data_IF_396187574702
#
_entry.id   IF_396187574702
#
_cell.length_a   1.000
_cell.length_b   1.000
_cell.length_c   1.000
_cell.angle_alpha   90.00
_cell.angle_beta   90.00
_cell.angle_gamma   90.00
#
_symmetry.space_group_name_H-M   'P 1'
#
loop_
_entity.id
_entity.type
_entity.pdbx_description
1 polymer ?
#
# COMPACT_ATOMS: atom_id res chain seq x y z
N UNK A 1 -7.34 -9.84 -16.67
CA UNK A 1 -7.37 -8.88 -15.39
C UNK A 1 -5.83 -9.37 -15.16
N UNK A 2 -4.89 -7.78 -15.19
CA UNK A 2 -3.26 -8.07 -14.99
C UNK A 2 -3.02 -6.63 -13.43
N UNK A 3 -2.57 -7.26 -12.94
CA UNK A 3 -2.65 -6.52 -11.18
C UNK A 3 -1.24 -6.30 -11.46
N UNK A 4 -0.85 -4.82 -11.18
CA UNK A 4 0.29 -3.95 -10.60
C UNK A 4 0.61 -3.91 -8.91
N UNK A 5 1.60 -4.78 -9.08
CA UNK A 5 2.01 -4.60 -6.97
C UNK A 5 3.37 -3.95 -7.12
N UNK A 6 2.72 -2.98 -6.53
CA UNK A 6 4.17 -1.73 -5.50
C UNK A 6 4.21 -2.36 -4.32
N UNK A 7 5.81 -3.38 -4.47
CA UNK A 7 6.06 -3.55 -3.02
C UNK A 7 7.34 -3.14 -2.46
N UNK A 8 6.82 -2.38 -1.09
CA UNK A 8 7.71 -1.26 -0.45
C UNK A 8 8.93 -2.33 -0.28
N UNK A 9 8.31 -3.58 0.47
CA UNK A 9 9.88 -4.31 0.94
C UNK A 9 10.16 -5.74 0.45
N UNK A 10 11.65 -5.86 -0.04
CA UNK A 10 12.34 -6.35 -0.48
C UNK A 10 11.95 -7.84 -0.56
N UNK A 11 12.03 -8.51 0.75
CA UNK A 11 11.43 -9.75 0.80
C UNK A 11 9.99 -10.22 0.41
N UNK A 12 9.61 -8.98 0.38
CA UNK A 12 7.70 -9.38 -0.26
C UNK A 12 7.89 -9.42 -1.53
N UNK A 13 8.60 -8.61 -2.47
CA UNK A 13 9.05 -8.63 -3.63
C UNK A 13 9.65 -9.86 -3.93
N UNK A 14 10.75 -10.30 -3.16
CA UNK A 14 11.66 -11.49 -3.30
C UNK A 14 10.45 -12.87 -3.66
N UNK A 15 9.55 -13.06 -2.20
CA UNK A 15 8.48 -13.49 -1.79
C UNK A 15 8.12 -14.33 -2.97
N UNK A 16 7.63 -13.15 -3.30
CA UNK A 16 6.24 -12.81 -4.82
C UNK A 16 7.14 -13.47 -6.20
N UNK A 17 8.42 -12.81 -6.20
CA UNK A 17 9.02 -13.16 -7.48
C UNK A 17 9.35 -14.52 -7.95
N UNK A 18 9.66 -15.62 -7.00
CA UNK A 18 9.68 -16.88 -6.78
C UNK A 18 8.55 -18.04 -6.91
N UNK A 19 7.50 -17.09 -7.26
CA UNK A 19 6.30 -17.97 -7.61
C UNK A 19 5.75 -17.51 -8.83
N UNK A 20 6.44 -16.35 -9.58
CA UNK A 20 6.23 -15.76 -10.67
C UNK A 20 6.68 -16.81 -11.66
N UNK A 21 5.46 -17.19 -12.19
CA UNK A 21 5.89 -18.12 -14.13
C UNK A 21 5.85 -17.47 -15.07
N UNK A 22 6.66 -17.82 -16.71
CA UNK A 22 6.43 -16.62 -17.26
C UNK A 22 6.87 -15.71 -17.43
N UNK A 23 8.47 -15.52 -16.42
CA UNK A 23 8.84 -14.23 -15.79
C UNK A 23 9.51 -13.64 -17.34
N UNK A 24 9.23 -12.28 -17.49
CA UNK A 24 9.99 -11.23 -18.31
C UNK A 24 10.08 -10.26 -17.31
N UNK A 25 11.84 -9.24 -17.78
CA UNK A 25 11.75 -8.22 -17.04
C UNK A 25 12.32 -7.09 -18.02
N UNK A 26 11.32 -5.46 -17.74
CA UNK A 26 11.66 -4.43 -18.32
C UNK A 26 11.60 -3.52 -17.31
N UNK A 27 13.30 -2.46 -17.90
CA UNK A 27 13.56 -1.16 -17.06
C UNK A 27 13.23 -0.50 -17.18
N UNK A 28 12.29 0.38 -17.00
CA UNK A 28 11.55 1.87 -17.10
C UNK A 28 11.98 3.03 -16.00
N UNK A 29 12.49 4.09 -16.12
CA UNK A 29 12.76 5.22 -14.99
C UNK A 29 13.83 4.53 -14.09
N UNK A 30 14.52 3.20 -14.17
CA UNK A 30 15.53 2.87 -13.07
C UNK A 30 15.12 2.02 -12.30
N UNK A 31 14.37 1.54 -12.49
CA UNK A 31 13.11 0.63 -11.72
C UNK A 31 12.75 -0.31 -13.06
N UNK A 32 13.44 -1.99 -11.83
CA UNK A 32 13.06 -3.66 -12.99
C UNK A 32 11.93 -3.43 -12.30
N UNK A 33 10.88 -3.90 -13.53
CA UNK A 33 9.61 -4.87 -13.57
C UNK A 33 9.20 -5.85 -13.96
N UNK A 34 9.07 -6.84 -13.08
CA UNK A 34 8.98 -8.08 -13.20
C UNK A 34 7.56 -8.77 -13.80
N UNK A 35 7.59 -9.15 -15.02
CA UNK A 35 6.36 -9.39 -15.49
C UNK A 35 5.87 -11.29 -15.55
N UNK A 36 4.68 -11.27 -15.32
CA UNK A 36 4.49 -12.97 -15.59
C UNK A 36 3.31 -12.87 -14.79
N UNK A 37 3.25 -14.51 -14.46
CA UNK A 37 2.05 -14.99 -13.68
C UNK A 37 2.12 -15.36 -12.62
N UNK A 38 1.03 -15.54 -11.72
CA UNK A 38 1.05 -15.97 -10.09
C UNK A 38 0.04 -16.84 -10.03
N UNK A 39 -0.22 -17.94 -9.84
CA UNK A 39 -1.53 -18.83 -10.00
C UNK A 39 -2.58 -18.53 -10.81
N UNK A 40 -2.38 -18.53 -11.98
CA UNK A 40 -2.71 -18.05 -13.50
C UNK A 40 -3.26 -16.56 -13.50
N UNK A 41 -3.01 -15.72 -12.75
CA UNK A 41 -3.17 -14.49 -12.78
C UNK A 41 -1.81 -13.17 -13.13
N UNK A 42 -2.36 -12.40 -14.14
CA UNK A 42 -1.50 -11.58 -14.97
C UNK A 42 -1.03 -10.27 -13.72
N UNK A 43 0.58 -10.37 -13.31
CA UNK A 43 1.04 -9.72 -12.09
C UNK A 43 2.30 -8.97 -13.11
N UNK A 44 2.30 -7.46 -12.30
CA UNK A 44 3.20 -6.91 -12.82
C UNK A 44 3.71 -6.35 -11.73
N UNK A 45 5.18 -6.95 -11.12
CA UNK A 45 6.00 -6.85 -9.66
C UNK A 45 6.89 -5.64 -9.84
N UNK A 46 7.04 -4.40 -8.56
CA UNK A 46 7.76 -3.70 -8.93
C UNK A 46 8.55 -2.98 -7.36
N UNK A 47 9.20 -2.80 -6.97
CA UNK A 47 9.80 -1.54 -5.96
C UNK A 47 9.86 -0.55 -6.23
N UNK A 48 8.68 0.16 -6.04
CA UNK A 48 8.41 1.96 -6.22
C UNK A 48 9.97 2.39 -5.61
N UNK A 49 10.88 2.22 -4.38
CA UNK A 49 11.18 3.39 -4.09
C UNK A 49 10.39 4.24 -3.01
N UNK A 50 11.13 5.41 -2.47
CA UNK A 50 10.27 5.55 -0.87
C UNK A 50 10.03 7.10 -1.20
N UNK A 51 9.13 7.43 -0.37
CA UNK A 51 8.23 8.58 -0.93
C UNK A 51 6.99 8.92 -2.26
N UNK A 52 6.48 10.02 -2.06
CA UNK A 52 5.22 10.14 -2.67
C UNK A 52 5.66 10.21 -4.73
N UNK A 53 6.68 10.72 -4.92
CA UNK A 53 7.09 11.12 -6.17
C UNK A 53 7.23 9.51 -6.79
N UNK A 54 8.44 9.09 -5.89
CA UNK A 54 8.76 7.86 -6.61
C UNK A 54 7.61 6.66 -6.67
N UNK A 55 6.28 6.72 -5.44
CA UNK A 55 5.30 5.91 -5.66
C UNK A 55 4.49 6.41 -6.80
N UNK A 56 4.57 7.40 -7.40
CA UNK A 56 4.03 7.99 -8.09
C UNK A 56 4.12 8.03 -9.37
N UNK A 57 5.42 8.41 -9.57
CA UNK A 57 5.76 7.61 -11.07
C UNK A 57 5.96 6.09 -11.32
N UNK A 58 5.74 5.38 -10.23
CA UNK A 58 5.73 3.76 -10.29
C UNK A 58 4.32 3.38 -10.40
N UNK A 59 3.77 4.11 -10.18
CA UNK A 59 1.99 3.80 -10.11
C UNK A 59 1.53 4.06 -11.59
N UNK A 60 2.24 5.19 -12.62
CA UNK A 60 2.18 5.82 -13.42
C UNK A 60 2.63 4.67 -14.55
N UNK A 61 3.81 4.59 -13.93
CA UNK A 61 4.33 3.17 -15.31
C UNK A 61 3.09 2.19 -15.13
N UNK A 62 2.95 1.65 -13.75
CA UNK A 62 2.10 0.54 -14.18
C UNK A 62 0.74 -0.03 -14.51
N UNK A 63 0.15 1.44 -15.14
CA UNK A 63 -0.73 1.90 -15.14
C UNK A 63 -0.80 2.18 -17.05
N UNK A 64 0.15 2.98 -17.50
CA UNK A 64 0.33 3.07 -18.63
C UNK A 64 1.29 2.89 -19.92
N UNK A 65 2.40 2.28 -19.14
CA UNK A 65 2.98 1.48 -19.63
C UNK A 65 2.50 -0.11 -19.48
N UNK A 66 1.80 -0.79 -18.60
CA UNK A 66 1.64 -2.11 -18.31
C UNK A 66 0.26 -2.37 -18.33
N UNK A 67 -0.68 -0.95 -18.15
CA UNK A 67 -2.06 -1.71 -18.74
C UNK A 67 -2.37 -2.02 -17.57
N UNK A 68 -2.00 -2.00 -16.09
CA UNK A 68 -2.65 -2.96 -15.27
C UNK A 68 -4.39 -2.68 -15.01
N UNK A 69 -4.85 -3.35 -14.72
CA UNK A 69 -6.25 -3.51 -14.25
C UNK A 69 -6.28 -2.63 -12.69
N UNK A 70 -5.67 -3.17 -11.75
CA UNK A 70 -6.02 -3.01 -10.12
C UNK A 70 -4.87 -2.48 -9.99
N UNK A 71 -4.29 -1.94 -9.19
CA UNK A 71 -2.73 -1.51 -8.09
C UNK A 71 -2.83 -2.10 -7.09
N UNK A 72 -2.14 -2.43 -6.16
CA UNK A 72 -1.72 -2.91 -5.54
C UNK A 72 -0.65 -2.27 -4.32
N UNK A 73 -0.66 -1.27 -3.59
CA UNK A 73 0.39 -1.24 -2.73
C UNK A 73 0.49 -1.67 -1.43
N UNK A 74 1.34 -2.65 -1.41
CA UNK A 74 1.87 -3.31 -0.51
C UNK A 74 3.19 -2.54 0.33
N UNK A 75 2.91 -3.13 1.78
CA UNK A 75 3.99 -2.24 2.39
C UNK A 75 4.10 -3.16 3.94
N UNK A 76 5.12 -1.88 4.94
CA UNK A 76 4.93 -1.76 6.05
C UNK A 76 4.46 -0.45 6.51
N UNK A 77 4.11 -0.30 7.48
CA UNK A 77 3.97 1.29 8.06
C UNK A 77 4.04 0.93 9.77
N UNK A 78 3.81 2.23 10.36
CA UNK A 78 3.65 2.59 11.73
C UNK A 78 2.05 2.47 12.10
N UNK A 79 2.06 2.04 12.92
CA UNK A 79 0.66 1.70 13.69
C UNK A 79 0.20 3.25 14.40
N UNK A 80 -0.50 4.27 14.39
CA UNK A 80 -0.52 5.09 14.88
C UNK A 80 -2.23 5.37 15.22
N UNK A 81 -3.18 4.41 15.09
CA UNK A 81 -4.87 4.21 15.57
C UNK A 81 -4.41 3.43 16.75
N UNK A 82 -5.36 3.55 17.77
CA UNK A 82 -6.15 2.56 18.90
C UNK A 82 -5.87 0.85 18.80
N UNK A 83 -5.71 0.29 19.48
CA UNK A 83 -5.42 -1.06 19.35
C UNK A 83 -4.67 -1.35 18.62
N UNK A 84 -3.85 -1.10 17.12
CA UNK A 84 -3.01 -1.68 16.70
C UNK A 84 -1.47 -2.16 17.61
N UNK A 85 -1.16 -3.24 17.32
CA UNK A 85 0.05 -4.05 17.65
C UNK A 85 0.97 -4.75 16.28
N UNK A 86 2.21 -4.44 16.81
CA UNK A 86 3.36 -5.21 15.46
C UNK A 86 2.87 -6.31 15.30
N UNK A 87 2.63 -6.85 13.93
CA UNK A 87 1.86 -7.47 13.11
C UNK A 87 0.35 -7.38 12.48
N UNK A 88 -0.27 -6.63 13.03
CA UNK A 88 -1.74 -6.19 12.71
C UNK A 88 -1.25 -6.10 11.38
N UNK A 89 -2.31 -5.71 10.20
CA UNK A 89 -2.64 -5.16 8.96
C UNK A 89 -3.77 -4.50 8.74
N UNK A 90 -3.37 -3.42 8.04
CA UNK A 90 -4.06 -2.45 7.86
C UNK A 90 -4.17 -2.72 6.36
N UNK A 91 -5.43 -2.35 6.20
CA UNK A 91 -6.35 -2.42 4.42
C UNK A 91 -6.90 -1.00 4.46
N UNK A 92 -6.25 -0.33 3.40
CA UNK A 92 -7.07 1.22 3.59
C UNK A 92 -8.16 1.22 2.88
N UNK A 93 -9.35 1.82 3.42
CA UNK A 93 -10.48 2.26 2.94
C UNK A 93 -10.72 3.14 2.04
N UNK A 94 -9.28 4.12 2.57
CA UNK A 94 -9.46 5.86 2.02
C UNK A 94 -7.76 5.72 2.34
N UNK A 95 -7.34 6.66 1.44
CA UNK A 95 -6.03 7.07 1.74
C UNK A 95 -5.96 8.41 1.38
N UNK A 96 -5.43 9.44 2.63
CA UNK A 96 -5.07 11.23 2.59
C UNK A 96 -3.78 11.75 2.54
N UNK A 97 -3.20 12.74 2.54
CA UNK A 97 -2.14 13.10 2.61
C UNK A 97 -2.07 13.93 4.29
N UNK A 98 -1.24 13.64 5.22
CA UNK A 98 -1.01 14.68 6.52
C UNK A 98 -0.78 15.58 6.55
N UNK A 99 0.54 15.73 5.27
CA UNK A 99 1.74 16.59 5.02
C UNK A 99 1.17 17.83 3.83
N UNK A 100 0.20 17.75 3.69
CA UNK A 100 -0.55 19.34 2.20
C UNK A 100 -1.50 20.19 3.20
N UNK A 101 -1.24 21.37 3.10
CA UNK A 101 -1.77 22.25 3.92
C UNK A 101 -2.04 23.20 2.83
N UNK A 102 -2.82 23.83 2.07
CA UNK A 102 -3.39 24.48 1.21
C UNK A 102 -4.65 25.74 1.85
N UNK A 103 -5.02 25.40 3.05
CA UNK A 103 -6.07 25.83 3.78
C UNK A 103 -6.29 27.47 3.42
N UNK A 104 -5.11 27.81 3.64
CA UNK A 104 -5.08 29.11 3.18
C UNK A 104 -6.06 29.56 1.97
N UNK A 105 -6.39 29.20 0.91
CA UNK A 105 -7.43 29.07 -0.09
C UNK A 105 -8.67 28.46 0.25
N UNK A 106 -8.82 28.03 1.88
CA UNK A 106 -10.05 26.89 1.72
C UNK A 106 -10.24 25.19 1.39
N UNK A 107 -9.38 24.90 1.50
CA UNK A 107 -9.57 23.81 1.37
C UNK A 107 -8.96 22.99 2.55
N UNK A 108 -9.63 21.78 2.55
CA UNK A 108 -9.52 20.56 3.55
C UNK A 108 -7.96 20.62 3.96
N UNK A 109 -7.46 20.56 5.60
CA UNK A 109 -6.22 19.83 5.70
C UNK A 109 -5.76 18.50 4.84
N UNK A 110 -4.69 17.87 4.42
CA UNK A 110 -4.57 17.20 3.45
C UNK A 110 -4.85 17.31 2.19
N UNK A 111 -5.74 18.31 1.53
CA UNK A 111 -6.58 18.10 0.14
C UNK A 111 -4.99 19.29 -0.81
N UNK A 112 -5.03 18.43 -1.53
CA UNK A 112 -4.57 19.26 -2.65
C UNK A 112 -5.61 19.82 -3.79
N UNK A 113 -5.55 21.23 -4.14
CA UNK A 113 -6.38 22.38 -5.12
C UNK A 113 -6.74 20.92 -6.39
N UNK A 114 -7.87 21.32 -6.77
CA UNK A 114 -8.54 20.32 -7.91
C UNK A 114 -8.46 18.70 -7.31
N UNK A 115 -8.04 18.22 -6.21
CA UNK A 115 -8.24 16.61 -5.48
C UNK A 115 -9.01 16.43 -4.93
N UNK A 116 -9.65 15.42 -4.14
CA UNK A 116 -10.69 15.16 -3.33
C UNK A 116 -10.04 15.21 -1.86
N UNK A 117 -10.69 15.34 -1.12
CA UNK A 117 -9.42 15.56 0.53
C UNK A 117 -8.89 14.36 0.78
N UNK A 118 -9.41 13.08 0.47
CA UNK A 118 -9.52 11.41 0.38
C UNK A 118 -9.85 10.73 -0.64
N UNK A 119 -9.00 10.07 -0.99
CA UNK A 119 -8.67 8.56 -2.42
C UNK A 119 -9.37 7.60 -1.67
N UNK A 120 -10.45 7.24 -2.07
CA UNK A 120 -11.49 6.11 -2.02
C UNK A 120 -10.72 4.85 -2.31
N UNK A 121 -10.17 3.97 -1.84
CA UNK A 121 -9.70 2.97 -2.27
C UNK A 121 -11.06 1.95 -2.81
N UNK A 122 -10.58 0.52 -3.58
CA UNK A 122 -11.82 0.19 -4.39
C UNK A 122 -12.48 -1.38 -3.94
N UNK A 123 -13.75 -1.14 -3.29
CA UNK A 123 -14.41 -1.92 -2.01
C UNK A 123 -14.47 -3.30 -1.98
N UNK A 124 -14.70 -3.48 -3.58
CA UNK A 124 -14.26 -5.08 -4.08
C UNK A 124 -12.90 -5.86 -3.50
N UNK A 125 -11.75 -5.10 -4.03
CA UNK A 125 -10.27 -5.36 -3.55
C UNK A 125 -10.34 -5.26 -1.97
N UNK A 126 -11.01 -4.23 -1.51
CA UNK A 126 -10.40 -3.99 0.04
C UNK A 126 -11.18 -5.09 0.82
N UNK A 127 -11.96 -6.00 0.50
CA UNK A 127 -12.86 -7.28 1.06
C UNK A 127 -12.39 -8.42 0.64
N UNK A 128 -11.43 -8.49 -0.81
CA UNK A 128 -11.04 -9.78 -1.32
C UNK A 128 -9.58 -9.86 -0.63
N UNK A 129 -9.22 -8.74 -0.48
CA UNK A 129 -7.42 -8.88 0.15
C UNK A 129 -8.06 -9.28 1.54
N UNK A 130 -9.01 -8.41 2.15
CA UNK A 130 -9.25 -8.89 3.67
C UNK A 130 -9.92 -10.10 4.18
N UNK A 131 -10.30 -10.82 3.23
CA UNK A 131 -10.65 -12.24 3.31
C UNK A 131 -9.16 -12.91 2.99
N UNK A 132 -8.71 -13.01 2.27
CA UNK A 132 -7.07 -13.63 1.81
C UNK A 132 -6.49 -13.31 3.26
N UNK A 133 -6.08 -12.04 3.58
CA UNK A 133 -5.56 -11.96 5.16
C UNK A 133 -5.84 -12.58 6.62
N UNK A 134 -7.23 -12.69 6.55
CA UNK A 134 -8.13 -13.57 7.42
C UNK A 134 -7.60 -15.13 7.51
N UNK A 135 -7.83 -15.74 5.90
CA UNK A 135 -7.52 -17.05 5.67
C UNK A 135 -5.91 -17.64 6.18
N UNK A 136 -4.95 -16.26 5.85
CA UNK A 136 -3.51 -16.69 6.28
C UNK A 136 -3.19 -16.29 8.09
N UNK A 137 -4.37 -16.21 8.64
CA UNK A 137 -3.81 -16.01 10.17
C UNK A 137 -3.81 -14.64 10.73
N UNK A 138 -3.82 -13.44 9.82
CA UNK A 138 -3.45 -12.11 9.84
C UNK A 138 -4.75 -11.35 11.21
N UNK A 139 -4.43 -10.47 11.62
CA UNK A 139 -5.47 -9.43 12.20
C UNK A 139 -5.61 -8.27 11.19
N UNK A 140 -6.47 -8.04 10.53
CA UNK A 140 -6.98 -7.35 10.00
C UNK A 140 -7.94 -6.65 10.13
N UNK A 141 -7.34 -5.33 10.09
CA UNK A 141 -8.00 -3.88 10.02
C UNK A 141 -8.39 -3.12 9.21
N UNK A 142 -9.78 -2.67 8.91
CA UNK A 142 -9.79 -1.84 7.65
C UNK A 142 -9.99 0.13 7.91
N UNK A 143 -9.29 0.77 7.01
CA UNK A 143 -9.49 2.21 7.96
C UNK A 143 -9.02 3.03 6.94
N UNK A 144 -8.54 4.40 7.78
CA UNK A 144 -7.63 5.31 6.26
C UNK A 144 -6.54 5.21 7.27
N UNK A 145 -5.00 4.79 6.13
CA UNK A 145 -4.21 5.22 6.41
C UNK A 145 -3.32 6.57 5.38
N UNK A 146 -2.46 7.34 6.04
CA UNK A 146 -2.40 8.29 5.80
C UNK A 146 -0.67 8.59 5.74
N UNK A 147 -0.46 9.87 4.79
CA UNK A 147 0.82 9.41 3.26
C UNK A 147 1.23 11.13 3.93
N UNK A 148 2.59 10.76 3.66
CA UNK A 148 3.53 12.06 4.01
C UNK A 148 4.97 11.44 3.68
N UNK A 149 5.82 12.96 2.60
CA UNK A 149 6.96 12.52 2.75
C UNK A 149 8.31 12.77 4.45
N UNK A 150 7.56 12.19 5.53
CA UNK A 150 8.00 12.73 6.28
C UNK A 150 8.15 10.49 7.40
N UNK A 151 8.98 10.60 7.94
CA UNK A 151 9.40 9.15 8.97
C UNK A 151 8.47 9.72 10.17
N UNK A 152 7.66 9.04 10.39
CA UNK A 152 6.72 9.21 11.78
C UNK A 152 7.57 8.79 12.56
N UNK A 153 8.29 9.30 13.94
CA UNK A 153 8.86 8.59 14.80
C UNK A 153 8.50 9.04 16.35
N UNK A 154 7.78 10.15 16.59
CA UNK A 154 7.33 10.50 17.88
C UNK A 154 5.78 10.53 18.18
N UNK A 155 5.63 10.51 19.39
CA UNK A 155 4.43 10.49 19.95
C UNK A 155 4.12 12.06 19.91
N UNK A 156 4.71 12.77 19.51
CA UNK A 156 4.56 14.68 19.12
C UNK A 156 3.60 14.37 17.56
N UNK A 157 4.82 14.08 16.36
CA UNK A 157 4.10 13.54 15.16
C UNK A 157 2.80 13.26 14.94
N UNK A 158 2.85 12.35 16.00
CA UNK A 158 1.22 11.38 15.87
C UNK A 158 0.56 12.30 16.11
N UNK A 159 0.34 12.57 17.52
CA UNK A 159 -0.69 13.65 17.88
C UNK A 159 -0.82 14.89 16.88
N UNK A 160 -0.50 15.30 15.91
CA UNK A 160 -0.72 16.92 14.91
C UNK A 160 -1.38 15.61 14.24
N UNK A 161 -0.63 15.10 13.40
CA UNK A 161 -1.56 13.37 12.93
C UNK A 161 -3.22 13.35 12.93
N UNK A 162 -3.45 12.78 14.40
CA UNK A 162 -4.26 12.51 14.76
C UNK A 162 -5.52 13.36 15.42
N UNK A 163 -4.77 14.74 15.35
CA UNK A 163 -5.74 16.44 15.70
C UNK A 163 -6.44 16.78 14.29
N UNK A 164 -5.94 16.11 13.22
CA UNK A 164 -6.26 16.54 11.72
C UNK A 164 -7.04 15.39 11.56
N UNK A 165 -6.72 13.88 11.64
CA UNK A 165 -6.87 12.65 11.04
C UNK A 165 -7.48 11.52 11.80
N UNK A 166 -8.50 11.78 13.09
CA UNK A 166 -8.88 11.15 14.12
C UNK A 166 -9.03 9.68 14.12
N UNK A 167 -9.44 9.09 12.88
CA UNK A 167 -9.69 8.22 12.28
C UNK A 167 -8.40 7.45 11.67
N UNK A 168 -7.36 8.04 11.51
CA UNK A 168 -6.31 7.14 10.88
C UNK A 168 -5.78 6.41 11.43
N UNK A 169 -5.55 5.51 10.71
CA UNK A 169 -4.84 3.55 11.84
C UNK A 169 -3.33 3.67 12.02
N UNK A 170 -2.93 4.08 10.03
CA UNK A 170 -1.42 4.08 10.13
C UNK A 170 -1.19 5.44 9.12
N UNK A 171 0.25 5.85 9.63
CA UNK A 171 1.36 6.83 8.58
C UNK A 171 2.50 5.85 7.68
N UNK A 172 2.51 6.44 6.67
CA UNK A 172 3.33 6.21 5.69
C UNK A 172 4.05 6.93 4.27
N UNK A 173 4.44 7.26 3.98
CA UNK A 173 5.18 7.80 2.67
C UNK A 173 4.65 7.58 1.45
N UNK A 174 3.98 6.51 0.84
CA UNK A 174 3.63 5.81 -0.47
C UNK A 174 2.24 6.22 -1.09
N UNK A 175 1.38 5.85 -0.25
CA UNK A 175 -0.17 4.85 -0.74
C UNK A 175 -1.17 6.03 -1.01
N UNK A 176 -1.22 7.39 -0.66
CA UNK A 176 -1.73 8.25 -1.55
C UNK A 176 -1.37 9.10 -2.44
N UNK A 177 -0.18 8.80 -2.58
CA UNK A 177 0.47 8.71 -3.79
C UNK A 177 -0.21 8.21 -4.90
N UNK A 178 0.09 6.70 -5.06
CA UNK A 178 -0.51 5.87 -5.63
C UNK A 178 -2.35 5.98 -5.84
N UNK A 179 -2.98 6.22 -4.54
CA UNK A 179 -4.33 6.45 -4.59
C UNK A 179 -4.60 7.53 -5.48
N UNK A 180 -3.55 9.13 -5.98
CA UNK A 180 -3.93 9.93 -6.53
C UNK A 180 -3.99 9.67 -7.90
N UNK A 181 -2.76 8.81 -8.26
CA UNK A 181 -2.97 8.47 -9.68
C UNK A 181 -3.40 7.60 -10.16
N UNK A 182 -3.80 6.35 -9.39
CA UNK A 182 -4.82 5.85 -9.89
C UNK A 182 -6.30 6.29 -9.46
N UNK A 183 -6.80 7.28 -9.16
CA UNK A 183 -7.93 8.08 -9.09
C UNK A 183 -7.94 9.14 -10.89
N UNK A 184 -6.86 9.46 -10.85
CA UNK A 184 -6.82 10.73 -11.76
C UNK A 184 -6.95 9.55 -12.77
N UNK A 185 -6.84 8.48 -13.57
CA UNK A 185 -6.75 7.11 -14.45
C UNK A 185 -7.87 6.12 -14.10
N UNK A 186 -8.62 6.42 -12.98
CA UNK A 186 -10.15 5.98 -12.98
C UNK A 186 -9.54 3.99 -13.07
N UNK A 187 -8.07 4.13 -12.10
CA UNK A 187 -7.76 2.42 -11.89
C UNK A 187 -8.29 2.06 -10.48
N UNK A 188 -8.87 1.17 -10.16
CA UNK A 188 -8.95 0.07 -8.52
C UNK A 188 -7.77 0.22 -7.98
N UNK A 189 -7.80 0.73 -6.92
CA UNK A 189 -5.97 0.68 -6.22
C UNK A 189 -6.85 0.36 -4.79
N UNK A 190 -5.78 -0.30 -3.87
CA UNK A 190 -5.78 -0.82 -2.28
C UNK A 190 -4.32 -0.74 -2.05
N UNK A 191 -4.92 -0.28 -0.64
CA UNK A 191 -3.23 0.00 0.16
C UNK A 191 -3.13 -0.72 1.52
N UNK A 192 -2.30 -1.84 1.72
CA UNK A 192 -2.06 -2.64 2.44
C UNK A 192 -0.56 -2.15 3.26
N UNK A 193 -0.90 -2.20 4.96
CA UNK A 193 0.44 -1.98 5.31
C UNK A 193 0.38 -3.08 6.48
N UNK A 194 1.46 -3.73 6.61
CA UNK A 194 1.72 -4.71 7.90
C UNK A 194 2.99 -3.09 8.94
N UNK A 195 2.05 -3.37 10.18
CA UNK A 195 2.95 -2.95 11.11
C UNK A 195 3.88 -2.97 11.47
N UNK A 196 4.69 -2.90 11.27
CA UNK A 196 6.51 -2.36 12.18
C UNK A 196 7.02 -2.51 13.49
N UNK A 197 5.58 -1.16 13.32
CA UNK A 197 6.10 -0.14 14.88
C UNK A 197 4.89 0.50 15.39
N UNK A 198 4.63 0.89 16.44
CA UNK A 198 3.71 1.77 16.93
C UNK A 198 3.69 3.17 16.79
N UNK A 199 4.89 3.53 15.93
CA UNK A 199 5.16 5.06 15.74
C UNK A 199 5.55 5.65 16.92
N UNK A 200 6.25 4.86 17.87
CA UNK A 200 6.55 5.33 19.51
C UNK A 200 8.34 5.73 18.72
N UNK A 201 9.06 6.16 19.71
CA UNK A 201 10.08 6.47 20.20
C UNK A 201 11.26 5.27 19.52
N UNK A 202 10.69 4.47 19.51
CA UNK A 202 11.52 3.10 18.65
C UNK A 202 11.46 2.54 17.78
N UNK A 203 10.61 3.02 17.18
CA UNK A 203 10.08 2.80 15.49
C UNK A 203 11.20 2.54 14.39
N UNK A 204 12.01 3.15 14.63
CA UNK A 204 13.32 2.74 13.84
C UNK A 204 13.93 1.03 14.27
N UNK A 205 14.03 1.03 15.46
CA UNK A 205 14.75 -0.23 16.19
C UNK A 205 13.61 -1.95 15.71
N UNK A 206 12.23 -1.53 15.74
CA UNK A 206 11.55 -2.36 15.79
C UNK A 206 11.07 -2.29 13.95
N UNK A 207 11.23 -1.71 13.33
CA UNK A 207 10.80 -1.22 11.33
C UNK A 207 12.12 -2.56 11.66
N UNK A 208 13.29 -2.55 11.37
CA UNK A 208 14.17 -3.21 11.38
C UNK A 208 14.52 -4.83 11.86
N UNK A 209 13.51 -5.07 12.90
CA UNK A 209 13.05 -6.21 13.54
C UNK A 209 12.33 -7.25 12.62
N UNK A 210 11.08 -6.49 12.73
CA UNK A 210 10.17 -7.22 11.94
C UNK A 210 9.54 -6.63 10.93
N UNK A 211 10.61 -6.20 9.93
CA UNK A 211 10.49 -5.72 8.35
C UNK A 211 10.22 -7.16 7.48
N UNK A 212 11.40 -7.97 7.60
CA UNK A 212 11.36 -9.24 7.01
C UNK A 212 9.96 -10.59 7.18
N UNK A 213 9.73 -10.46 8.57
CA UNK A 213 8.48 -10.94 8.69
C UNK A 213 7.38 -10.46 8.37
N UNK A 214 7.21 -9.00 8.11
CA UNK A 214 5.87 -8.61 7.56
C UNK A 214 6.04 -8.76 6.41
N UNK A 215 7.07 -8.50 5.58
CA UNK A 215 6.95 -8.88 3.81
C UNK A 215 6.66 -10.48 3.41
N UNK A 216 6.68 -11.21 4.42
CA UNK A 216 6.68 -12.83 4.22
C UNK A 216 5.08 -12.62 4.10
N UNK A 217 4.73 -12.30 5.49
CA UNK A 217 2.93 -12.31 5.80
C UNK A 217 2.42 -11.73 4.74
N UNK A 218 2.89 -10.28 4.33
CA UNK A 218 2.10 -9.50 3.12
C UNK A 218 2.26 -10.30 2.06
N UNK A 219 3.43 -10.66 1.93
CA UNK A 219 3.43 -11.71 0.39
C UNK A 219 2.33 -13.27 0.62
N UNK A 220 2.35 -13.91 1.37
CA UNK A 220 1.85 -15.11 1.47
C UNK A 220 0.03 -14.58 1.70
N UNK A 221 -0.14 -13.43 1.84
CA UNK A 221 -1.87 -12.77 1.74
C UNK A 221 -2.19 -12.86 0.42
N UNK A 222 -0.87 -12.23 -0.16
CA UNK A 222 -1.29 -11.76 -1.77
C UNK A 222 -1.17 -12.88 -2.75
N UNK A 223 -0.19 -14.04 -2.38
CA UNK A 223 -0.39 -15.37 -2.58
C UNK A 223 -1.59 -16.23 -2.56
N UNK A 224 -2.43 -16.33 -1.48
CA UNK A 224 -3.46 -16.11 -1.13
C UNK A 224 -4.83 -16.19 -1.74
N UNK A 225 -4.74 -14.26 -2.00
CA UNK A 225 -5.51 -13.64 -3.09
C UNK A 225 -5.47 -14.23 -4.88
N UNK A 226 -4.44 -14.38 -4.77
CA UNK A 226 -4.11 -15.12 -6.27
C UNK A 226 -4.91 -16.96 -6.40
N UNK A 227 -4.63 -17.13 -5.49
CA UNK A 227 -5.03 -18.42 -5.11
C UNK A 227 -6.41 -18.64 -5.32
N UNK A 228 -7.19 -17.34 -4.23
CA UNK A 228 -8.47 -17.34 -4.40
C UNK A 228 -9.42 -17.04 -5.81
N UNK A 229 -8.74 -16.29 -6.52
CA UNK A 229 -8.94 -15.94 -7.87
C UNK A 229 -9.35 -16.76 -8.78
N UNK A 230 -8.24 -17.87 -8.59
CA UNK A 230 -8.43 -19.13 -9.59
C UNK A 230 -9.24 -19.73 -9.50
N UNK A 231 -9.54 -20.59 -7.91
CA UNK A 231 -10.66 -20.96 -7.44
C UNK A 231 -11.56 -20.39 -7.91
N UNK A 232 -12.09 -19.27 -8.02
CA UNK A 232 -13.70 -18.69 -7.70
C UNK A 232 -14.04 -18.27 -9.39
N UNK A 233 -13.27 -18.35 -10.57
CA UNK A 233 -13.30 -19.12 -12.20
C UNK A 233 -14.13 -17.55 -12.48
N UNK A 234 -13.88 -16.18 -12.22
CA UNK A 234 -14.36 -15.34 -12.95
C UNK A 234 -12.97 -14.48 -13.72
N UNK A 235 -13.53 -15.00 -15.04
CA UNK A 235 -13.05 -14.62 -16.08
C UNK A 235 -13.63 -13.07 -16.80
#
# INVERSE_FOLDING_TARGET
MTFGIICAMPEELHALSERLTDRTETVLGGKTYLVGTIENQAVVLVESGIGKVEAGITAEHLITDFKVDVVINSGSAGGIGEGLHVGDVVIATETAYHDVDVTAFGYEYGQLPAQPARFSADPTWVERISEAGKETGLNIKQGLIVTGDQFVSSKAMIQQIKARFNDALSSEMEGAAVGQVATDHQVPYVVVRAMSDTGDENAGVSFDEFIVEAGKRSAAMLLQLFADLNKGGVA
#
